data_IF_376165467279
#
_entry.id   IF_376165467279
#
_cell.length_a   1.000
_cell.length_b   1.000
_cell.length_c   1.000
_cell.angle_alpha   90.00
_cell.angle_beta   90.00
_cell.angle_gamma   90.00
#
_symmetry.space_group_name_H-M   'P 1'
#
loop_
_entity.id
_entity.type
_entity.pdbx_description
1 polymer ?
#
# COMPACT_ATOMS: atom_id res chain seq x y z
N UNK A 1 1.36 17.40 -5.33
CA UNK A 1 2.85 17.31 -4.45
C UNK A 1 3.01 16.01 -4.83
N UNK A 2 4.43 16.21 -4.92
CA UNK A 2 5.23 15.02 -4.78
C UNK A 2 6.17 14.74 -3.58
N UNK A 3 6.24 13.81 -2.86
CA UNK A 3 7.68 13.61 -1.83
C UNK A 3 8.10 12.52 -2.05
N UNK A 4 9.94 12.78 -2.18
CA UNK A 4 10.63 11.91 -2.47
C UNK A 4 11.65 11.22 -0.96
N UNK A 5 11.76 10.03 -1.03
CA UNK A 5 12.32 9.60 0.54
C UNK A 5 13.21 8.85 -0.70
N UNK A 6 14.51 8.69 0.46
CA UNK A 6 15.42 7.76 0.48
C UNK A 6 15.67 6.75 1.11
N UNK A 7 15.68 5.44 0.84
CA UNK A 7 15.70 4.80 1.97
C UNK A 7 17.03 3.48 1.51
N UNK A 8 18.22 3.94 2.44
CA UNK A 8 19.61 3.25 2.18
C UNK A 8 19.10 1.56 2.15
N UNK A 9 17.91 1.35 3.48
CA UNK A 9 18.18 -0.30 3.46
C UNK A 9 16.36 -0.49 4.11
N UNK A 10 16.52 -2.19 3.93
CA UNK A 10 15.41 -2.68 4.24
C UNK A 10 14.07 -1.74 5.31
N UNK A 11 14.97 -1.58 6.59
CA UNK A 11 14.33 -1.17 7.60
C UNK A 11 13.98 0.25 7.92
N UNK A 12 14.62 1.18 6.79
CA UNK A 12 14.31 2.20 6.19
C UNK A 12 12.75 2.36 5.63
N UNK A 13 13.48 1.48 4.83
CA UNK A 13 12.02 1.19 3.96
C UNK A 13 10.75 0.63 4.77
N UNK A 14 11.08 -0.02 5.65
CA UNK A 14 9.90 -0.36 6.72
C UNK A 14 9.33 0.60 7.34
N UNK A 15 10.23 1.55 8.16
CA UNK A 15 9.54 2.61 8.20
C UNK A 15 9.16 3.73 8.21
N UNK A 16 8.76 3.79 6.60
CA UNK A 16 8.34 4.64 5.77
C UNK A 16 6.64 3.81 6.04
N UNK A 17 6.57 2.85 5.54
CA UNK A 17 4.92 2.09 5.87
C UNK A 17 4.60 2.44 6.87
N UNK A 18 5.16 2.48 8.10
CA UNK A 18 4.92 2.74 9.98
C UNK A 18 4.70 3.93 9.74
N UNK A 19 5.47 4.81 9.15
CA UNK A 19 4.69 6.07 9.24
C UNK A 19 3.39 6.25 8.57
N UNK A 20 3.33 5.95 7.77
CA UNK A 20 1.88 5.95 6.64
C UNK A 20 0.83 5.40 7.63
N UNK A 21 0.63 3.97 8.79
CA UNK A 21 0.10 3.74 9.37
C UNK A 21 -0.49 4.45 10.53
N UNK A 22 0.16 5.67 10.94
CA UNK A 22 -0.49 6.75 11.89
C UNK A 22 -1.26 7.99 10.95
N UNK A 23 -1.33 7.70 9.83
CA UNK A 23 -2.24 8.44 8.76
C UNK A 23 -2.99 7.95 7.94
N UNK A 24 -3.50 6.97 7.99
CA UNK A 24 -4.63 6.42 7.12
C UNK A 24 -6.13 6.81 7.70
N UNK A 25 -6.64 6.60 6.79
CA UNK A 25 -8.50 6.90 7.40
C UNK A 25 -9.34 6.03 6.31
N UNK A 26 -10.03 5.60 6.81
CA UNK A 26 -11.36 5.07 5.95
C UNK A 26 -11.56 5.46 4.51
N UNK A 27 -11.52 4.60 4.05
CA UNK A 27 -12.02 4.72 2.18
C UNK A 27 -10.22 5.35 2.06
N UNK A 28 -9.31 4.70 2.27
CA UNK A 28 -8.06 5.31 1.48
C UNK A 28 -7.71 4.07 0.10
N UNK A 29 -6.84 4.26 -0.33
CA UNK A 29 -6.50 3.52 -1.22
C UNK A 29 -4.82 3.79 -1.42
N UNK A 30 -4.71 2.82 -1.20
CA UNK A 30 -2.96 3.55 -1.41
C UNK A 30 -2.63 1.54 -2.68
N UNK A 31 -1.84 2.52 -3.51
CA UNK A 31 -1.66 2.02 -4.70
C UNK A 31 0.13 1.51 -4.81
N UNK A 32 0.81 1.03 -4.48
CA UNK A 32 2.48 0.41 -4.18
C UNK A 32 2.98 0.03 -5.95
N UNK A 33 3.29 1.09 -6.10
CA UNK A 33 3.99 0.80 -7.61
C UNK A 33 5.27 0.28 -8.02
N UNK A 34 5.95 -0.51 -8.07
CA UNK A 34 7.33 -0.62 -7.97
C UNK A 34 7.80 -2.61 -9.31
N UNK A 35 9.33 -2.59 -9.75
CA UNK A 35 9.32 -3.98 -10.17
C UNK A 35 9.37 -4.93 -8.99
N UNK A 36 9.26 -6.11 -9.77
CA UNK A 36 9.41 -7.26 -8.66
C UNK A 36 11.05 -7.17 -8.31
N UNK A 37 10.57 -7.17 -6.84
CA UNK A 37 11.89 -7.15 -5.93
C UNK A 37 12.42 -5.93 -5.52
N UNK A 38 11.47 -4.70 -5.61
CA UNK A 38 11.80 -3.41 -5.40
C UNK A 38 11.31 -2.89 -3.92
N UNK A 39 10.72 -3.98 -3.37
CA UNK A 39 10.26 -3.66 -1.69
C UNK A 39 8.83 -3.31 -1.27
N UNK A 40 8.02 -3.38 -2.04
CA UNK A 40 6.59 -3.11 -2.09
C UNK A 40 5.82 -3.76 -1.08
N UNK A 41 6.38 -5.42 -0.91
CA UNK A 41 5.82 -6.15 0.26
C UNK A 41 6.51 -5.75 1.46
N UNK A 42 7.47 -5.16 1.58
CA UNK A 42 8.53 -4.98 2.78
C UNK A 42 7.81 -3.44 3.36
N UNK A 43 7.61 -2.86 2.26
CA UNK A 43 6.81 -1.39 2.51
C UNK A 43 5.72 -1.46 3.52
N UNK A 44 4.68 -2.65 2.98
CA UNK A 44 3.56 -3.07 3.07
C UNK A 44 3.29 -3.53 4.28
N UNK A 45 4.46 -4.57 4.97
CA UNK A 45 4.26 -4.98 6.06
C UNK A 45 4.63 -4.06 6.87
N UNK A 46 5.93 -3.60 7.00
CA UNK A 46 6.15 -1.81 7.84
C UNK A 46 4.56 -1.66 8.47
N UNK A 47 3.84 -1.27 7.45
CA UNK A 47 2.07 -0.43 7.51
C UNK A 47 1.85 -1.43 8.51
N UNK A 48 1.35 -2.81 7.49
CA UNK A 48 0.49 -3.79 8.58
C UNK A 48 0.52 -4.05 9.71
N UNK A 49 1.84 -4.03 10.03
CA UNK A 49 2.24 -4.68 10.98
C UNK A 49 2.40 -3.38 12.51
N UNK A 50 2.61 -2.08 12.30
CA UNK A 50 2.81 -1.12 12.76
C UNK A 50 1.11 -0.81 13.56
N UNK A 51 -0.06 -1.20 11.72
CA UNK A 51 -1.41 -0.65 11.91
C UNK A 51 -2.08 -1.65 12.94
N UNK A 52 -1.62 -2.78 12.72
CA UNK A 52 -2.83 -4.41 13.15
C UNK A 52 -1.63 -4.85 14.98
N UNK A 53 -0.11 -4.37 14.98
CA UNK A 53 0.63 -5.25 15.84
C UNK A 53 0.76 -6.84 15.43
N UNK A 54 0.07 -7.28 14.20
CA UNK A 54 0.44 -8.60 14.21
C UNK A 54 1.94 -8.35 13.40
N UNK A 55 2.81 -9.34 13.89
CA UNK A 55 4.34 -9.83 13.19
C UNK A 55 4.20 -10.72 12.04
N UNK A 56 5.15 -10.84 11.35
CA UNK A 56 5.20 -11.82 10.11
C UNK A 56 3.95 -11.75 9.15
N UNK A 57 3.91 -10.23 8.67
CA UNK A 57 2.74 -10.45 7.89
C UNK A 57 3.19 -11.46 6.55
N UNK A 58 2.36 -12.29 6.02
CA UNK A 58 2.58 -12.93 4.84
C UNK A 58 2.67 -12.13 3.68
N UNK A 59 3.08 -12.47 2.65
CA UNK A 59 2.84 -12.26 0.93
C UNK A 59 1.38 -12.55 0.66
N UNK A 60 0.61 -11.88 0.10
CA UNK A 60 -0.53 -12.34 -0.45
C UNK A 60 -0.11 -12.90 -1.91
N UNK A 61 0.60 -13.25 -2.48
CA UNK A 61 1.13 -13.17 -3.83
C UNK A 61 -0.54 -14.44 -4.23
N UNK A 62 -0.14 -15.85 -3.41
CA UNK A 62 -1.09 -16.90 -3.80
C UNK A 62 -2.65 -16.41 -3.34
N UNK A 63 -2.83 -15.95 -2.43
CA UNK A 63 -4.13 -15.73 -2.03
C UNK A 63 -4.90 -14.98 -2.61
N UNK A 64 -4.64 -13.32 -2.98
CA UNK A 64 -4.35 -12.87 -3.77
C UNK A 64 -4.97 -10.94 -2.60
N UNK A 65 -5.59 -11.50 -1.41
CA UNK A 65 -5.79 -10.55 -0.76
C UNK A 65 -5.51 -11.28 0.93
N UNK A 66 -5.47 -10.48 1.86
CA UNK A 66 -5.27 -10.19 3.28
C UNK A 66 -5.69 -9.33 3.96
N UNK A 67 -6.52 -10.11 5.16
CA UNK A 67 -7.43 -8.70 5.80
C UNK A 67 -6.59 -8.36 7.04
N UNK A 68 -6.67 -6.75 7.64
CA UNK A 68 -6.06 -7.44 8.89
C UNK A 68 -6.74 -5.85 9.82
N UNK A 69 -7.68 -6.13 10.85
CA UNK A 69 -8.14 -5.37 11.78
C UNK A 69 -7.35 -5.15 12.69
N UNK A 70 -7.19 -3.82 13.43
CA UNK A 70 -7.28 -3.05 14.55
C UNK A 70 -8.03 -2.57 15.51
N UNK A 71 -9.11 -2.93 15.28
CA UNK A 71 -10.20 -2.56 15.72
C UNK A 71 -10.86 -0.99 15.55
N UNK A 72 -9.65 -0.26 15.09
CA UNK A 72 -10.20 0.89 14.32
C UNK A 72 -10.98 1.15 12.93
N UNK A 73 -9.78 0.32 12.14
CA UNK A 73 -9.74 0.38 10.74
C UNK A 73 -9.63 -1.61 10.61
N UNK A 74 -10.02 -1.61 9.12
CA UNK A 74 -9.11 -2.64 8.21
C UNK A 74 -8.98 -2.61 7.37
N UNK A 75 -7.30 -3.08 6.99
CA UNK A 75 -6.55 -3.13 6.19
C UNK A 75 -6.94 -4.45 5.01
N UNK A 76 -7.14 -4.20 3.93
CA UNK A 76 -7.31 -5.39 3.12
C UNK A 76 -5.57 -4.56 1.96
N UNK A 77 -5.01 -5.98 2.26
CA UNK A 77 -3.83 -5.74 1.52
C UNK A 77 -3.75 -6.78 0.16
N UNK A 78 -3.48 -6.18 -1.04
CA UNK A 78 -3.95 -6.96 -2.25
C UNK A 78 -2.75 -6.78 -2.99
N UNK A 79 -1.99 -8.76 -3.43
CA UNK A 79 -1.36 -8.50 -4.40
C UNK A 79 -2.03 -8.84 -5.86
N UNK A 80 -1.88 -8.46 -7.17
CA UNK A 80 -2.77 -8.13 -8.13
C UNK A 80 -2.16 -9.23 -9.07
N UNK A 81 -0.55 -9.08 -8.96
CA UNK A 81 0.35 -10.06 -10.01
C UNK A 81 -0.01 -11.02 -10.53
N UNK A 82 -0.88 -11.33 -10.08
CA UNK A 82 -1.86 -13.20 -10.79
C UNK A 82 -3.10 -12.90 -10.74
N UNK A 83 -3.57 -11.88 -11.17
CA UNK A 83 -4.92 -11.64 -11.71
C UNK A 83 -5.20 -11.25 -12.77
N UNK A 84 -6.19 -12.37 -13.24
CA UNK A 84 -6.57 -12.48 -14.63
C UNK A 84 -7.06 -12.18 -15.15
N UNK A 85 -8.34 -11.60 -14.49
CA UNK A 85 -9.80 -10.35 -15.05
C UNK A 85 -9.70 -9.68 -13.86
N UNK A 86 -9.81 -8.80 -13.82
CA UNK A 86 -10.60 -7.90 -13.20
C UNK A 86 -11.88 -7.60 -12.59
N UNK A 87 -13.06 -8.40 -13.39
CA UNK A 87 -14.01 -9.00 -12.54
C UNK A 87 -13.85 -9.99 -11.14
N UNK A 88 -12.75 -10.54 -11.08
CA UNK A 88 -12.46 -11.33 -10.18
C UNK A 88 -11.48 -10.33 -8.69
N UNK A 89 -12.06 -9.00 -8.65
CA UNK A 89 -11.81 -8.09 -7.88
C UNK A 89 -13.20 -8.11 -6.71
N UNK A 90 -14.33 -8.24 -7.22
CA UNK A 90 -15.71 -8.13 -6.47
C UNK A 90 -14.96 -9.49 -5.56
N UNK A 91 -14.87 -11.02 -5.84
CA UNK A 91 -14.38 -12.16 -4.67
C UNK A 91 -13.85 -12.10 -3.99
N UNK A 92 -13.25 -10.68 -4.67
CA UNK A 92 -11.56 -10.36 -3.35
C UNK A 92 -11.92 -9.50 -2.36
N UNK A 93 -13.19 -8.98 -1.95
CA UNK A 93 -14.56 -7.80 -1.51
C UNK A 93 -13.66 -6.40 -1.90
N UNK A 94 -13.69 -6.31 -3.11
CA UNK A 94 -12.88 -4.81 -3.36
C UNK A 94 -14.03 -3.56 -2.99
N UNK A 95 -15.04 -3.95 -3.62
CA UNK A 95 -16.54 -3.30 -3.32
C UNK A 95 -16.63 -2.85 -1.79
N UNK A 96 -16.06 -3.77 -0.86
CA UNK A 96 -16.36 -3.73 0.88
C UNK A 96 -14.97 -3.23 1.40
N UNK A 97 -14.01 -2.57 0.58
CA UNK A 97 -13.12 -1.96 1.59
C UNK A 97 -12.91 -0.01 1.69
N UNK A 98 -14.37 0.13 1.18
CA UNK A 98 -15.13 1.79 1.76
C UNK A 98 -14.83 2.15 2.90
N UNK A 99 -14.77 1.42 3.96
CA UNK A 99 -14.75 1.28 5.47
C UNK A 99 -13.76 1.24 6.32
N UNK A 100 -13.07 0.94 5.26
CA UNK A 100 -11.34 0.41 5.95
C UNK A 100 -10.01 1.12 4.94
N UNK A 101 -9.02 0.34 4.86
CA UNK A 101 -8.00 0.95 4.05
C UNK A 101 -7.64 -0.64 3.06
N UNK A 102 -7.50 -0.08 1.47
CA UNK A 102 -7.00 -0.80 0.24
C UNK A 102 -5.45 -0.52 0.08
N UNK A 103 -4.87 -1.77 0.72
CA UNK A 103 -3.36 -1.42 0.13
C UNK A 103 -2.80 -2.48 -0.62
N UNK A 104 -2.32 -1.77 -2.20
CA UNK A 104 -2.74 -2.62 -3.35
C UNK A 104 -1.28 -2.50 -3.95
N UNK A 105 -0.66 -3.83 -4.29
CA UNK A 105 0.52 -3.86 -5.19
C UNK A 105 0.20 -4.45 -6.22
N UNK A 106 0.98 -4.31 -7.41
CA UNK A 106 0.56 -4.29 -8.71
C UNK A 106 -0.71 -3.84 -9.13
N UNK A 107 -0.97 -2.21 -8.82
CA UNK A 107 -2.09 -1.34 -9.16
C UNK A 107 -2.93 -1.82 -10.18
N UNK A 108 -1.78 -1.36 -11.56
CA UNK A 108 -2.33 -1.47 -12.72
C UNK A 108 -2.57 -2.92 -13.18
N UNK A 109 -3.08 -4.22 -12.84
CA UNK A 109 -3.87 -5.09 -12.98
C UNK A 109 -5.43 -5.02 -12.45
N UNK A 110 -5.57 -4.18 -11.58
CA UNK A 110 -7.13 -3.46 -11.19
C UNK A 110 -7.44 -2.66 -12.51
N UNK A 111 -6.69 -2.02 -13.50
CA UNK A 111 -7.33 -1.14 -14.46
C UNK A 111 -7.95 -0.54 -13.81
N UNK A 112 -9.18 -0.36 -14.66
CA UNK A 112 -10.39 1.13 -14.57
C UNK A 112 -11.05 1.12 -12.95
N UNK A 113 -10.89 -0.12 -12.35
CA UNK A 113 -11.49 -0.22 -11.48
C UNK A 113 -10.37 0.19 -10.30
N UNK A 114 -8.89 0.50 -10.00
CA UNK A 114 -8.26 1.47 -9.04
C UNK A 114 -9.00 3.24 -9.06
N UNK A 115 -9.28 2.99 -7.93
CA UNK A 115 -10.13 4.48 -7.71
C UNK A 115 -9.08 5.57 -7.92
N UNK A 116 -9.25 6.75 -8.72
CA UNK A 116 -8.85 7.84 -8.78
C UNK A 116 -8.40 8.38 -7.76
N UNK A 117 -9.12 8.44 -6.83
CA UNK A 117 -8.38 9.34 -5.72
C UNK A 117 -7.74 8.31 -5.23
N UNK A 118 -6.37 8.77 -4.42
CA UNK A 118 -5.42 7.65 -4.09
C UNK A 118 -4.15 7.94 -3.72
N UNK A 119 -3.10 7.40 -2.80
CA UNK A 119 -2.15 7.55 -2.53
C UNK A 119 -1.49 6.81 -3.87
N UNK A 120 -0.49 7.09 -4.70
CA UNK A 120 0.33 6.09 -4.99
C UNK A 120 1.25 6.32 -4.75
N UNK A 121 2.49 5.24 -4.49
CA UNK A 121 3.51 5.02 -3.63
C UNK A 121 4.49 4.48 -4.41
N UNK A 122 5.57 4.92 -5.65
CA UNK A 122 6.42 4.32 -6.19
C UNK A 122 7.57 3.64 -5.59
N UNK A 123 7.81 2.44 -5.94
CA UNK A 123 9.41 2.29 -5.34
C UNK A 123 10.58 1.68 -6.41
N UNK A 124 11.85 2.41 -6.48
CA UNK A 124 12.52 2.24 -7.15
C UNK A 124 14.03 1.98 -6.82
N UNK A 125 14.52 1.14 -7.38
CA UNK A 125 16.29 0.92 -7.44
C UNK A 125 17.00 1.98 -7.03
N UNK A 126 17.57 2.11 -6.08
CA UNK A 126 18.78 3.08 -5.77
C UNK A 126 20.00 2.99 -5.13
N UNK A 127 20.71 2.43 -6.47
CA UNK A 127 21.92 1.73 -6.06
C UNK A 127 21.60 0.71 -5.05
N UNK A 128 21.87 0.11 -3.98
CA UNK A 128 21.64 -1.13 -3.13
C UNK A 128 20.53 -0.52 -2.03
N UNK A 129 20.26 0.57 -2.62
CA UNK A 129 18.61 0.80 -1.38
C UNK A 129 17.68 1.37 -2.52
N UNK A 130 16.63 2.04 -1.89
CA UNK A 130 15.62 2.86 -2.82
C UNK A 130 15.02 4.09 -2.96
N UNK A 131 14.30 4.48 -3.65
CA UNK A 131 13.98 5.27 -3.70
C UNK A 131 12.33 5.38 -3.62
N UNK A 132 11.50 6.09 -2.63
CA UNK A 132 10.15 6.01 -2.58
C UNK A 132 9.31 7.43 -2.64
N UNK A 133 8.49 7.39 -4.09
CA UNK A 133 7.96 8.47 -4.38
C UNK A 133 6.69 8.59 -3.85
N UNK A 134 6.10 9.39 -3.12
CA UNK A 134 4.85 9.60 -2.71
C UNK A 134 3.81 10.50 -3.55
N UNK A 135 2.86 9.66 -4.46
CA UNK A 135 2.22 11.43 -5.22
C UNK A 135 0.57 10.73 -4.78
N UNK A 136 0.45 12.18 -4.21
CA UNK A 136 -1.22 11.87 -3.93
C UNK A 136 -1.82 12.19 -4.78
N UNK A 137 -3.19 11.63 -4.87
CA UNK A 137 -4.44 12.07 -5.56
C UNK A 137 -5.56 12.06 -4.84
N UNK A 138 -5.99 13.34 -4.20
CA UNK A 138 -7.09 14.19 -3.98
C UNK A 138 -7.05 14.83 -2.42
N UNK A 139 -7.97 15.75 -2.36
CA UNK A 139 -7.50 16.43 -1.10
C UNK A 139 -7.26 15.65 0.53
N UNK A 140 -6.47 16.94 1.30
CA UNK A 140 -6.42 15.95 2.22
C UNK A 140 -5.06 15.36 2.72
N UNK A 141 -4.82 14.80 1.59
CA UNK A 141 -3.09 14.05 1.98
C UNK A 141 -1.53 14.87 1.73
N UNK A 142 -2.41 16.17 1.16
CA UNK A 142 -1.11 17.35 1.70
C UNK A 142 -1.01 17.71 3.23
N UNK A 143 -2.00 17.47 3.72
CA UNK A 143 -1.86 17.76 5.40
C UNK A 143 -1.71 16.60 6.57
N UNK A 144 -2.16 15.65 5.94
CA UNK A 144 -2.10 14.45 6.39
C UNK A 144 0.01 14.21 6.43
N UNK A 145 0.18 14.00 5.34
CA UNK A 145 1.77 13.97 4.99
C UNK A 145 2.82 15.25 5.39
N UNK A 146 2.17 15.95 5.76
CA UNK A 146 3.18 17.04 6.66
C UNK A 146 3.97 16.03 7.38
N UNK A 147 5.01 16.84 7.60
CA UNK A 147 6.14 16.43 8.36
C UNK A 147 6.67 14.87 8.04
N UNK A 148 6.51 14.54 6.78
CA UNK A 148 7.01 12.91 6.51
C UNK A 148 8.07 12.78 6.01
#
# INVERSE_FOLDING_TARGET
MTMILDCPDEAALRAVGARLADVLEAGDVIALHGDLGAGKTTLARGLIESFSGVDDVPSPTYTLVQTYDSGRLSVWHYDLYRLEDTSELVELGWDETGDGVALVEWPERAGAKLPRWRLDIRIEFLGEGRRVTLEPHGEGWQTRLHGF
#
